data_IF_864208620765
#
_entry.id   IF_864208620765
#
_cell.length_a   1.000
_cell.length_b   1.000
_cell.length_c   1.000
_cell.angle_alpha   90.00
_cell.angle_beta   90.00
_cell.angle_gamma   90.00
#
_symmetry.space_group_name_H-M   'P 1'
#
loop_
_entity.id
_entity.type
_entity.pdbx_description
1 polymer ?
#
# COMPACT_ATOMS: atom_id res chain seq x y z
N UNK A 1 -1.81 -13.43 13.17
CA UNK A 1 -1.94 -11.91 12.79
C UNK A 1 -2.95 -11.64 13.79
N UNK A 2 -2.93 -10.35 14.23
CA UNK A 2 -3.86 -9.95 14.77
C UNK A 2 -5.55 -8.98 14.28
N UNK A 3 -6.48 -9.21 14.56
CA UNK A 3 -7.77 -9.20 13.28
C UNK A 3 -8.20 -7.70 14.48
N UNK A 4 -8.55 -6.79 14.32
CA UNK A 4 -9.48 -5.50 14.39
C UNK A 4 -10.96 -5.31 14.05
N UNK A 5 -11.75 -4.83 15.22
CA UNK A 5 -12.87 -4.77 15.13
C UNK A 5 -12.79 -2.79 14.72
N UNK A 6 -13.04 -2.44 13.75
CA UNK A 6 -12.63 -0.72 13.14
C UNK A 6 -13.85 0.01 12.79
N UNK A 7 -13.89 0.84 14.07
CA UNK A 7 -15.49 1.89 13.66
C UNK A 7 -15.10 2.91 12.66
N UNK A 8 -15.60 2.82 11.33
CA UNK A 8 -15.38 3.08 10.65
C UNK A 8 -15.77 5.35 10.30
N UNK A 9 -16.87 5.42 11.30
CA UNK A 9 -17.01 7.07 11.90
C UNK A 9 -15.52 7.28 12.40
N UNK A 10 -14.96 6.75 12.76
CA UNK A 10 -13.18 7.44 13.72
C UNK A 10 -12.91 7.72 12.70
N UNK A 11 -12.42 7.08 11.28
CA UNK A 11 -11.44 7.42 10.22
C UNK A 11 -12.74 8.00 8.53
N UNK A 12 -13.91 8.57 9.17
CA UNK A 12 -14.66 9.07 8.00
C UNK A 12 -13.47 10.65 7.54
N UNK A 13 -12.28 10.68 7.14
CA UNK A 13 -12.06 11.93 6.72
C UNK A 13 -12.49 12.32 5.11
N UNK A 14 -13.36 13.03 4.78
CA UNK A 14 -13.03 12.96 3.11
C UNK A 14 -12.26 13.32 2.44
N UNK A 15 -11.10 12.74 1.52
CA UNK A 15 -10.18 12.72 0.48
C UNK A 15 -10.27 13.54 -0.01
N UNK A 16 -9.67 14.79 -0.18
CA UNK A 16 -10.39 15.89 -1.25
C UNK A 16 -9.47 15.12 -2.64
N UNK A 17 -10.27 14.70 -3.55
CA UNK A 17 -9.77 14.51 -4.88
C UNK A 17 -8.82 15.28 -5.52
N UNK A 18 -7.96 15.07 -6.01
CA UNK A 18 -6.79 15.41 -7.53
C UNK A 18 -7.75 16.46 -8.17
N UNK A 19 -7.22 17.50 -8.41
CA UNK A 19 -7.98 18.31 -9.60
C UNK A 19 -7.72 17.96 -10.96
N UNK A 20 -6.52 17.65 -11.13
CA UNK A 20 -5.80 17.35 -12.37
C UNK A 20 -6.74 16.13 -13.05
N UNK A 21 -7.44 16.35 -14.24
CA UNK A 21 -7.05 15.33 -15.26
C UNK A 21 -6.78 15.32 -16.45
N UNK A 22 -5.42 14.67 -16.24
CA UNK A 22 -4.56 14.98 -17.74
C UNK A 22 -4.88 13.93 -18.34
N UNK A 23 -4.43 14.28 -19.71
CA UNK A 23 -4.74 12.88 -20.65
C UNK A 23 -3.56 12.06 -20.24
N UNK A 24 -3.26 10.42 -20.56
CA UNK A 24 -2.34 9.93 -19.87
C UNK A 24 -1.05 10.21 -20.71
N UNK A 25 -1.36 10.73 -21.57
CA UNK A 25 0.50 11.27 -22.52
C UNK A 25 1.05 12.28 -21.54
N UNK A 26 0.90 13.32 -20.80
CA UNK A 26 0.94 14.26 -20.15
C UNK A 26 1.39 13.61 -18.44
N UNK A 27 0.70 13.11 -18.07
CA UNK A 27 1.29 12.28 -17.02
C UNK A 27 2.64 12.49 -16.75
N UNK A 28 3.41 12.69 -15.70
CA UNK A 28 4.60 12.28 -15.25
C UNK A 28 4.26 11.82 -13.99
N UNK A 29 5.14 10.17 -13.68
CA UNK A 29 4.76 9.12 -12.98
C UNK A 29 5.94 9.33 -12.04
N UNK A 30 5.96 8.87 -10.54
CA UNK A 30 7.36 9.14 -9.93
C UNK A 30 6.86 7.92 -9.25
N UNK A 31 7.15 6.71 -9.05
CA UNK A 31 7.49 5.46 -8.32
C UNK A 31 8.12 5.66 -7.06
N UNK A 32 7.56 5.12 -6.00
CA UNK A 32 8.41 5.53 -4.84
C UNK A 32 8.23 4.27 -4.10
N UNK A 33 8.77 4.18 -2.57
CA UNK A 33 8.34 2.95 -1.76
C UNK A 33 7.99 3.55 -0.71
N UNK A 34 7.21 3.62 0.39
CA UNK A 34 7.06 5.17 1.18
C UNK A 34 8.41 4.34 2.03
N UNK A 35 8.79 3.57 2.33
CA UNK A 35 10.06 3.27 3.60
C UNK A 35 11.32 4.10 3.28
N UNK A 36 12.23 3.76 1.25
CA UNK A 36 12.95 4.03 0.97
C UNK A 36 12.85 5.79 0.67
N UNK A 37 11.59 6.41 0.60
CA UNK A 37 11.78 7.99 0.10
C UNK A 37 12.34 8.43 1.42
N UNK A 38 11.75 8.00 2.49
CA UNK A 38 12.49 8.93 3.69
C UNK A 38 13.29 8.36 4.49
N UNK A 39 14.05 7.20 4.23
CA UNK A 39 14.99 6.97 5.46
C UNK A 39 16.07 7.43 5.20
N UNK A 40 16.74 8.29 4.31
CA UNK A 40 18.14 8.87 4.38
C UNK A 40 18.25 9.84 5.38
N UNK A 41 18.76 9.66 6.87
CA UNK A 41 18.82 10.39 8.03
C UNK A 41 19.13 11.74 7.28
N UNK A 42 20.35 11.87 6.37
CA UNK A 42 20.47 13.40 6.42
C UNK A 42 19.44 14.45 6.00
N UNK A 43 18.40 13.46 4.93
CA UNK A 43 17.40 14.38 4.44
C UNK A 43 16.58 14.89 5.34
N UNK A 44 16.54 14.79 6.71
CA UNK A 44 16.39 15.30 8.39
C UNK A 44 14.19 15.05 8.32
N UNK A 45 13.70 14.07 7.69
CA UNK A 45 12.34 13.20 8.05
C UNK A 45 12.49 13.02 9.88
N UNK A 46 10.96 13.46 10.32
CA UNK A 46 10.68 13.38 11.60
C UNK A 46 10.16 11.75 11.83
N UNK A 47 9.30 11.39 10.42
CA UNK A 47 8.69 9.59 10.57
C UNK A 47 9.21 9.08 9.28
N UNK A 48 10.69 8.70 9.25
CA UNK A 48 11.51 8.04 8.52
C UNK A 48 10.94 6.51 8.25
N UNK A 49 10.54 6.55 7.09
CA UNK A 49 10.00 5.24 6.23
C UNK A 49 8.49 4.89 6.98
N UNK A 50 7.52 6.32 7.18
CA UNK A 50 6.34 5.69 7.50
C UNK A 50 5.36 6.56 6.28
N UNK A 51 4.32 6.50 6.81
CA UNK A 51 3.21 7.58 5.54
C UNK A 51 2.74 8.60 6.41
N UNK A 52 3.68 8.85 7.56
CA UNK A 52 3.57 10.35 7.95
C UNK A 52 5.11 11.12 7.09
N UNK A 53 5.72 10.36 7.06
CA UNK A 53 6.86 11.24 6.44
C UNK A 53 6.57 11.77 4.66
N UNK A 54 5.42 11.05 4.24
CA UNK A 54 4.90 11.26 2.79
C UNK A 54 4.11 12.77 2.85
N UNK A 55 3.85 13.59 4.04
CA UNK A 55 3.78 14.59 4.26
C UNK A 55 4.50 15.52 4.63
N UNK A 56 5.81 15.36 4.44
CA UNK A 56 6.77 16.23 5.35
C UNK A 56 7.51 17.09 4.01
N UNK A 57 8.08 18.10 4.28
CA UNK A 57 8.92 18.47 3.63
C UNK A 57 10.04 19.24 3.75
N UNK A 58 11.08 18.61 4.72
CA UNK A 58 12.28 19.25 5.25
C UNK A 58 13.10 19.93 4.43
N UNK A 59 13.99 20.67 4.80
CA UNK A 59 14.86 21.41 4.29
C UNK A 59 16.35 20.99 5.10
N UNK A 60 17.48 20.58 3.74
CA UNK A 60 18.19 20.88 5.02
C UNK A 60 19.82 21.32 3.74
N UNK A 61 20.54 22.49 4.50
CA UNK A 61 21.37 22.82 3.50
C UNK A 61 20.60 23.78 1.94
N UNK A 62 19.47 24.22 2.50
CA UNK A 62 18.89 24.85 1.20
C UNK A 62 18.49 24.11 0.08
N UNK A 63 18.78 22.62 0.23
CA UNK A 63 17.81 21.37 -0.47
C UNK A 63 16.82 20.79 0.25
N UNK A 64 15.23 20.79 -0.91
CA UNK A 64 14.03 20.37 -0.32
C UNK A 64 14.35 19.00 -0.51
N UNK A 65 13.49 18.23 0.82
CA UNK A 65 13.04 16.78 0.36
C UNK A 65 11.96 16.32 0.59
N UNK A 66 11.42 15.45 0.87
CA UNK A 66 9.66 15.18 0.49
C UNK A 66 8.86 15.72 -0.45
N UNK A 67 7.71 16.00 0.21
CA UNK A 67 6.99 16.60 -0.95
C UNK A 67 7.05 17.75 -1.47
N UNK A 68 7.69 18.80 -0.92
CA UNK A 68 8.47 19.96 -1.67
C UNK A 68 9.72 19.67 -2.76
N UNK A 69 10.23 18.81 -2.76
CA UNK A 69 10.93 18.00 -3.85
C UNK A 69 9.83 17.56 -4.66
N UNK A 70 9.22 16.79 -4.39
CA UNK A 70 8.26 16.01 -5.42
C UNK A 70 7.03 17.20 -6.49
N UNK A 71 7.19 18.62 -5.74
CA UNK A 71 6.48 19.56 -6.63
C UNK A 71 7.21 20.01 -7.40
N UNK A 72 8.67 20.47 -7.12
CA UNK A 72 10.11 21.14 -8.07
C UNK A 72 10.42 20.09 -8.75
N UNK A 73 9.82 19.18 -8.61
CA UNK A 73 10.33 17.81 -10.15
C UNK A 73 9.15 18.21 -10.66
N UNK A 74 8.45 18.84 -10.79
CA UNK A 74 6.87 18.77 -11.79
C UNK A 74 6.10 17.64 -11.78
N UNK A 75 6.40 16.85 -11.19
CA UNK A 75 5.09 15.29 -11.44
C UNK A 75 3.63 15.87 -11.23
N UNK A 76 3.05 14.86 -11.97
CA UNK A 76 1.52 14.91 -11.86
C UNK A 76 1.06 13.74 -10.92
N UNK A 77 2.10 12.48 -10.86
CA UNK A 77 1.63 11.63 -9.82
C UNK A 77 2.46 10.68 -9.43
N UNK A 78 2.37 10.44 -8.08
CA UNK A 78 3.15 9.58 -7.14
C UNK A 78 2.77 8.01 -7.40
N UNK A 79 3.45 6.74 -7.91
CA UNK A 79 3.36 5.54 -7.80
C UNK A 79 3.59 5.01 -6.48
N UNK A 80 2.97 4.43 -5.77
CA UNK A 80 3.06 4.06 -4.28
C UNK A 80 3.43 2.21 -4.79
N UNK A 81 4.51 2.34 -4.41
CA UNK A 81 4.95 0.73 -4.17
C UNK A 81 3.87 -0.04 -3.53
N UNK A 82 3.42 -1.33 -3.24
CA UNK A 82 2.15 -1.80 -2.52
C UNK A 82 2.53 -1.74 -1.31
N UNK A 83 1.30 -1.09 -0.74
CA UNK A 83 1.17 -0.36 0.56
C UNK A 83 -0.08 -1.56 1.57
N UNK A 84 -0.35 -2.65 1.05
CA UNK A 84 -1.19 -3.35 1.26
C UNK A 84 -0.75 -4.19 2.65
N UNK A 85 -1.20 -5.24 3.58
CA UNK A 85 -0.63 -5.90 4.01
C UNK A 85 -0.03 -6.68 3.62
N UNK A 86 1.48 -7.14 3.80
CA UNK A 86 2.57 -7.95 2.91
C UNK A 86 2.80 -9.31 4.29
N UNK A 87 3.59 -10.53 3.74
CA UNK A 87 3.95 -10.76 4.71
C UNK A 87 5.53 -10.89 4.59
N UNK A 88 6.73 -11.62 5.57
CA UNK A 88 8.12 -11.07 5.88
C UNK A 88 8.34 -10.69 6.58
N UNK A 89 7.88 -9.47 6.69
CA UNK A 89 7.58 -8.17 7.80
C UNK A 89 7.10 -8.17 8.83
N UNK A 90 7.71 -8.17 10.32
CA UNK A 90 7.05 -7.67 11.53
C UNK A 90 6.83 -6.37 11.62
N UNK A 91 5.85 -6.01 11.69
CA UNK A 91 5.13 -4.72 11.44
C UNK A 91 6.01 -4.16 12.82
N UNK A 92 6.45 -4.43 13.81
CA UNK A 92 6.97 -4.15 15.17
C UNK A 92 8.40 -3.69 14.84
N UNK A 93 9.10 -4.49 14.23
CA UNK A 93 10.18 -4.47 13.82
C UNK A 93 10.96 -4.63 12.29
N UNK A 94 9.98 -3.26 11.25
CA UNK A 94 10.27 -3.48 9.92
C UNK A 94 11.64 -3.09 9.83
N UNK A 95 12.40 -2.48 10.18
CA UNK A 95 14.14 -2.57 10.22
C UNK A 95 14.86 -3.87 9.69
N UNK A 96 14.12 -4.75 10.19
CA UNK A 96 15.09 -6.27 10.48
C UNK A 96 15.28 -6.88 9.24
N UNK A 97 14.25 -6.75 7.90
CA UNK A 97 14.13 -7.34 6.88
C UNK A 97 13.08 -6.37 5.73
N UNK A 98 13.98 -5.85 4.85
CA UNK A 98 13.78 -4.98 3.44
C UNK A 98 12.44 -5.95 2.77
N UNK A 99 11.14 -5.42 2.21
CA UNK A 99 10.21 -6.09 1.74
C UNK A 99 9.83 -5.11 0.88
N UNK A 100 9.24 -5.05 -0.58
CA UNK A 100 8.98 -3.84 -2.26
C UNK A 100 6.84 -4.48 -1.62
N UNK A 101 6.43 -5.09 -0.59
CA UNK A 101 5.27 -5.24 -0.65
C UNK A 101 4.27 -6.20 -1.16
N UNK A 102 4.79 -6.81 -2.61
CA UNK A 102 4.86 -7.50 -3.48
C UNK A 102 4.08 -9.42 -3.27
N UNK A 103 4.01 -9.08 -2.10
CA UNK A 103 3.45 -10.63 -1.08
C UNK A 103 2.26 -10.40 0.15
N UNK A 104 1.27 -10.15 -0.69
CA UNK A 104 0.11 -9.20 -0.08
C UNK A 104 -0.50 -10.71 0.83
N UNK A 105 -0.85 -10.42 2.43
CA UNK A 105 -1.23 -11.31 3.36
C UNK A 105 -2.68 -10.54 3.48
N UNK A 106 -3.33 -9.74 3.48
CA UNK A 106 -4.43 -8.92 3.41
C UNK A 106 -4.44 -7.91 1.99
N UNK A 107 -5.63 -8.07 1.23
CA UNK A 107 -5.79 -7.22 0.14
C UNK A 107 -6.99 -5.72 1.48
N UNK A 108 -6.64 -4.39 0.66
CA UNK A 108 -7.03 -3.73 1.20
C UNK A 108 -7.15 -3.03 3.23
N UNK A 109 -5.81 -3.62 3.47
CA UNK A 109 -5.47 -3.35 4.68
C UNK A 109 -4.17 -2.62 4.63
N UNK A 110 -3.79 -0.90 5.28
CA UNK A 110 -3.11 -0.69 5.14
C UNK A 110 -1.92 -1.22 6.02
N UNK A 111 -0.60 -1.92 5.28
CA UNK A 111 0.46 -2.51 6.57
C UNK A 111 0.93 -1.53 7.37
N UNK A 112 0.79 -2.07 8.36
CA UNK A 112 1.28 -1.20 10.13
C UNK A 112 2.48 -0.86 9.94
N UNK A 113 3.52 -2.02 9.19
CA UNK A 113 4.95 -1.32 9.35
C UNK A 113 5.32 -0.07 8.75
N UNK A 114 4.14 0.39 7.81
CA UNK A 114 4.30 2.12 7.74
C UNK A 114 3.69 3.04 8.47
N UNK A 115 2.96 2.32 9.28
CA UNK A 115 2.15 2.93 10.71
C UNK A 115 3.52 3.80 11.40
N UNK A 116 3.27 5.15 12.24
CA UNK A 116 4.29 5.73 12.97
C UNK A 116 4.04 4.57 14.61
N UNK A 117 2.29 4.21 14.77
CA UNK A 117 2.21 3.08 15.45
C UNK A 117 1.62 1.83 15.29
N UNK A 118 1.94 0.72 14.95
CA UNK A 118 1.72 -0.87 14.32
C UNK A 118 0.73 -1.65 15.17
N UNK A 119 0.88 -0.91 16.13
CA UNK A 119 -0.37 -1.39 17.34
C UNK A 119 -1.39 -0.80 17.58
N UNK A 120 -1.68 0.39 17.02
CA UNK A 120 -2.74 1.21 16.69
C UNK A 120 -3.42 0.84 15.21
N UNK A 121 -4.49 0.18 15.19
CA UNK A 121 -5.02 -0.45 14.14
C UNK A 121 -5.61 0.91 13.20
N UNK A 122 -5.97 2.30 13.67
CA UNK A 122 -6.36 3.78 13.06
C UNK A 122 -5.38 4.12 12.24
N UNK A 123 -3.94 3.99 13.18
CA UNK A 123 -2.95 4.71 13.07
C UNK A 123 -2.55 5.17 11.47
N UNK A 124 -2.18 3.22 11.11
CA UNK A 124 -1.89 3.41 9.30
C UNK A 124 -3.11 3.36 8.26
N UNK A 125 -4.11 3.63 9.26
CA UNK A 125 -5.58 4.34 8.22
C UNK A 125 -5.19 5.60 7.93
N UNK A 126 -5.43 6.57 8.66
CA UNK A 126 -5.39 8.03 8.81
C UNK A 126 -4.18 8.26 8.74
N UNK A 127 -3.04 7.74 8.69
CA UNK A 127 -1.77 8.49 8.15
C UNK A 127 -1.45 8.17 6.77
N UNK A 128 -2.51 7.08 6.03
CA UNK A 128 -2.11 7.18 4.86
C UNK A 128 -3.36 8.04 3.83
N UNK A 129 -4.24 7.97 4.83
CA UNK A 129 -5.16 9.05 4.31
C UNK A 129 -4.49 10.53 4.69
N UNK A 130 -3.84 10.77 5.66
CA UNK A 130 -3.12 11.85 5.53
C UNK A 130 -2.21 12.52 4.17
N UNK A 131 -1.62 11.50 4.21
CA UNK A 131 -0.61 11.42 3.25
C UNK A 131 -0.93 11.41 1.59
N UNK A 132 -2.42 11.27 1.63
CA UNK A 132 -2.92 11.14 0.04
C UNK A 132 -3.36 12.66 0.14
N UNK A 133 -4.46 12.83 1.24
CA UNK A 133 -4.57 14.33 1.23
C UNK A 133 -3.16 15.16 0.72
N UNK A 134 -2.25 14.96 1.37
CA UNK A 134 -0.96 16.07 1.38
C UNK A 134 -0.78 15.92 -0.63
N UNK A 135 -0.38 14.87 -0.80
CA UNK A 135 -0.63 14.85 -2.68
C UNK A 135 -1.40 15.45 -3.46
N UNK A 136 -2.11 15.53 -2.84
CA UNK A 136 -4.02 16.41 -3.47
C UNK A 136 -4.14 17.45 -3.40
N UNK A 137 -3.51 17.84 -1.86
CA UNK A 137 -3.27 19.17 -1.84
C UNK A 137 -2.15 20.10 -2.74
N UNK A 138 -0.95 19.30 -2.99
CA UNK A 138 0.27 19.73 -3.82
C UNK A 138 -0.14 19.64 -5.73
N UNK A 139 -1.44 18.85 -5.65
CA UNK A 139 -2.02 18.96 -7.33
C UNK A 139 -1.39 17.24 -7.82
N UNK A 140 -0.30 16.37 -6.71
CA UNK A 140 -0.20 15.50 -7.09
C UNK A 140 -1.45 14.51 -6.77
N UNK A 141 -1.70 13.14 -7.94
CA UNK A 141 -2.86 12.17 -7.95
C UNK A 141 -1.51 11.41 -7.29
N UNK A 142 -2.41 10.08 -6.87
CA UNK A 142 -1.91 9.20 -6.22
C UNK A 142 -2.44 7.61 -7.08
N UNK A 143 -1.56 6.67 -7.28
CA UNK A 143 -1.59 5.47 -7.95
C UNK A 143 -0.89 4.84 -6.58
N UNK A 144 -1.82 3.98 -6.40
CA UNK A 144 -1.45 2.68 -5.58
C UNK A 144 -1.46 1.35 -6.48
N UNK A 145 -0.02 0.95 -6.35
CA UNK A 145 0.84 -0.61 -6.69
C UNK A 145 -0.15 -1.53 -6.04
N UNK A 146 -1.49 -2.47 -6.78
CA UNK A 146 -2.19 -3.75 -5.77
C UNK A 146 -1.85 -4.80 -6.45
N UNK A 147 -1.42 -5.98 -5.72
CA UNK A 147 -1.32 -7.35 -6.05
C UNK A 147 -2.72 -7.99 -5.57
N UNK A 148 -3.16 -8.57 -6.73
CA UNK A 148 -4.19 -9.42 -6.85
C UNK A 148 -4.17 -10.84 -7.53
N UNK A 149 -2.96 -11.03 -8.03
CA UNK A 149 -2.61 -12.39 -8.79
C UNK A 149 -2.32 -13.78 -7.86
N UNK A 150 -1.46 -13.15 -6.26
CA UNK A 150 -1.34 -14.34 -5.49
C UNK A 150 -1.50 -13.77 -3.95
N UNK A 151 -0.90 -14.36 -3.59
CA UNK A 151 -1.33 -14.24 -1.42
C UNK A 151 0.33 -14.76 -0.97
N UNK A 152 0.30 -14.01 -0.02
CA UNK A 152 1.67 -14.45 0.48
C UNK A 152 1.70 -16.38 0.95
N UNK A 153 0.51 -16.61 1.49
CA UNK A 153 0.43 -17.97 1.89
C UNK A 153 -1.25 -18.29 1.64
N UNK A 154 -1.18 -19.05 0.80
CA UNK A 154 -2.81 -19.91 0.51
C UNK A 154 -3.49 -20.35 1.42
N UNK A 155 -2.51 -21.06 2.40
CA UNK A 155 -2.81 -22.11 3.39
C UNK A 155 -3.28 -21.67 4.78
N UNK A 156 -2.77 -20.11 5.58
CA UNK A 156 -3.46 -19.50 6.13
C UNK A 156 -4.26 -18.35 6.00
N UNK A 157 -4.56 -18.23 4.79
CA UNK A 157 -5.64 -16.96 3.71
C UNK A 157 -6.85 -17.66 4.53
N UNK A 158 -7.61 -16.38 4.96
CA UNK A 158 -8.83 -16.12 5.44
C UNK A 158 -9.91 -17.04 4.67
N UNK A 159 -9.74 -16.32 3.30
CA UNK A 159 -10.84 -16.73 2.58
C UNK A 159 -10.39 -18.27 2.57
N UNK A 160 -9.80 -18.74 2.05
CA UNK A 160 -9.71 -20.27 2.13
C UNK A 160 -10.08 -21.44 3.14
N UNK A 161 -9.63 -20.90 4.45
CA UNK A 161 -10.49 -21.15 5.56
C UNK A 161 -11.86 -21.53 6.04
N UNK A 162 -12.51 -20.03 5.25
CA UNK A 162 -13.88 -20.13 5.61
C UNK A 162 -14.64 -20.59 4.04
N UNK A 163 -14.00 -20.55 2.75
CA UNK A 163 -14.49 -21.49 1.74
C UNK A 163 -13.45 -22.18 1.02
N UNK A 164 -13.16 -23.34 1.31
CA UNK A 164 -11.95 -23.68 0.91
C UNK A 164 -12.24 -24.23 -0.62
N UNK A 165 -11.12 -24.32 -1.23
CA UNK A 165 -11.02 -24.52 -2.52
C UNK A 165 -11.76 -23.24 -3.56
N UNK A 166 -12.47 -22.14 -3.13
CA UNK A 166 -12.98 -21.48 -3.79
C UNK A 166 -12.18 -20.16 -4.60
N UNK A 167 -10.93 -19.46 -3.11
CA UNK A 167 -10.31 -18.29 -3.94
C UNK A 167 -9.13 -18.96 -4.33
N UNK A 168 -8.85 -19.73 -4.61
CA UNK A 168 -7.87 -20.28 -5.34
C UNK A 168 -7.83 -20.99 -6.50
N UNK A 169 -7.15 -21.07 -7.49
CA UNK A 169 -7.27 -21.62 -9.00
C UNK A 169 -6.76 -22.99 -8.61
N UNK A 170 -7.84 -24.54 -8.99
CA UNK A 170 -7.04 -25.35 -8.89
C UNK A 170 -6.96 -25.92 -10.34
N UNK A 171 -6.24 -27.07 -10.38
CA UNK A 171 -6.48 -27.69 -12.02
C UNK A 171 -7.22 -28.75 -11.76
N UNK A 172 -7.55 -29.65 -12.75
CA UNK A 172 -8.37 -30.61 -12.54
C UNK A 172 -8.41 -32.15 -11.65
N UNK A 173 -6.96 -32.00 -10.96
CA UNK A 173 -6.62 -33.02 -9.87
C UNK A 173 -6.99 -32.46 -8.72
N UNK A 174 -7.16 -31.36 -8.31
CA UNK A 174 -7.29 -30.04 -7.18
C UNK A 174 -6.57 -29.63 -6.27
N UNK A 175 -5.39 -29.67 -7.14
CA UNK A 175 -3.90 -28.77 -6.37
C UNK A 175 -4.16 -27.47 -7.60
N UNK A 176 -3.99 -26.58 -5.98
CA UNK A 176 -3.65 -24.66 -6.67
C UNK A 176 -2.74 -25.13 -7.64
N UNK A 177 -2.90 -23.80 -8.46
CA UNK A 177 -2.19 -23.91 -9.86
C UNK A 177 -0.58 -22.60 -9.52
N UNK A 178 0.23 -22.38 -10.14
CA UNK A 178 1.11 -21.71 -9.90
C UNK A 178 2.04 -21.27 -11.13
N UNK A 179 0.63 -19.95 -11.80
CA UNK A 179 0.99 -19.50 -12.71
C UNK A 179 1.88 -18.01 -12.74
N UNK A 180 1.37 -17.88 -11.66
CA UNK A 180 2.25 -16.38 -10.53
C UNK A 180 3.78 -16.59 -10.42
N UNK A 181 4.00 -18.05 -10.09
CA UNK A 181 5.24 -18.29 -9.91
C UNK A 181 5.58 -18.37 -8.01
N UNK A 182 4.23 -17.90 -7.76
CA UNK A 182 4.34 -17.34 -6.41
C UNK A 182 3.85 -18.54 -5.37
N UNK A 183 3.79 -19.31 -6.05
CA UNK A 183 3.21 -21.08 -4.98
C UNK A 183 1.40 -20.78 -5.31
N UNK A 184 0.99 -19.74 -5.51
CA UNK A 184 -0.49 -19.38 -5.64
C UNK A 184 -1.44 -18.94 -6.96
N UNK A 185 -2.19 -19.50 -7.36
CA UNK A 185 -3.22 -18.00 -8.37
C UNK A 185 -4.24 -17.83 -7.67
N UNK A 186 -4.77 -16.00 -7.62
CA UNK A 186 -6.43 -15.96 -7.03
C UNK A 186 -7.55 -16.44 -8.31
N UNK A 187 -8.17 -17.31 -8.14
CA UNK A 187 -9.48 -17.89 -9.13
C UNK A 187 -10.07 -16.55 -9.96
N UNK A 188 -9.49 -15.24 -9.99
CA UNK A 188 -9.94 -14.33 -10.76
C UNK A 188 -11.73 -14.17 -11.20
N UNK A 189 -11.50 -15.55 -12.30
CA UNK A 189 -12.48 -15.65 -13.09
C UNK A 189 -13.36 -16.43 -12.12
N UNK A 190 -13.84 -16.61 -10.57
CA UNK A 190 -14.92 -16.77 -10.36
C UNK A 190 -15.51 -15.37 -9.19
N UNK A 191 -17.13 -15.69 -9.69
CA UNK A 191 -17.61 -14.54 -9.29
C UNK A 191 -17.30 -13.70 -8.25
N UNK A 192 -16.94 -13.94 -6.86
CA UNK A 192 -17.13 -13.56 -6.31
C UNK A 192 -15.32 -13.41 -5.51
N UNK A 193 -14.50 -13.87 -6.23
CA UNK A 193 -12.97 -13.66 -6.29
C UNK A 193 -13.08 -12.06 -6.96
N UNK A 194 -13.89 -11.91 -7.89
CA UNK A 194 -14.13 -11.08 -8.97
C UNK A 194 -14.62 -10.02 -8.39
N UNK A 195 -15.82 -9.88 -7.02
CA UNK A 195 -16.53 -9.18 -7.29
C UNK A 195 -15.50 -8.23 -5.91
N UNK A 196 -14.60 -8.98 -5.33
CA UNK A 196 -13.76 -9.02 -3.98
C UNK A 196 -13.05 -7.40 -4.62
N UNK A 197 -12.28 -8.32 -5.30
CA UNK A 197 -11.24 -7.69 -6.22
C UNK A 197 -11.52 -6.03 -6.54
N UNK A 198 -12.85 -6.42 -7.46
CA UNK A 198 -13.27 -4.94 -8.03
C UNK A 198 -14.10 -4.33 -6.73
N UNK A 199 -14.24 -4.26 -5.53
CA UNK A 199 -14.99 -3.60 -4.79
C UNK A 199 -13.40 -3.14 -3.92
N UNK A 200 -12.35 -3.39 -3.89
CA UNK A 200 -11.28 -3.23 -3.65
C UNK A 200 -11.01 -1.84 -4.03
#
# INVERSE_FOLDING_TARGET
GNSYVIDLDKIKKPIKRAKTQLNPTEAVIYEMSVRDFSMQKEAGFSYPGKFASLSESPVVHGQKFGLDYLKELGISHVQLLPVYDFGSVDEKHPELVYNWGYDPVQYNVPDGSFASDPRDPYARIIELQAAITAFHNADISVIMDVVYNHVYDANSYAFEKIVPGYFFRLNDMGYRTNGTFCGNDVASEKAMVRRYIKQS
#
